data_IF_481163331005
#
_entry.id   IF_481163331005
#
_cell.length_a   1.000
_cell.length_b   1.000
_cell.length_c   1.000
_cell.angle_alpha   90.00
_cell.angle_beta   90.00
_cell.angle_gamma   90.00
#
_symmetry.space_group_name_H-M   'P 1'
#
loop_
_entity.id
_entity.type
_entity.pdbx_description
1 polymer ?
#
# COMPACT_ATOMS: atom_id res chain seq x y z
N UNK A 1 -7.09 -31.25 7.23
CA UNK A 1 -5.67 -31.32 6.41
C UNK A 1 -6.23 -31.14 4.72
N UNK A 2 -6.82 -29.82 4.94
CA UNK A 2 -6.65 -29.29 3.14
C UNK A 2 -5.58 -28.79 2.49
N UNK A 3 -4.81 -29.16 1.78
CA UNK A 3 -3.65 -28.41 1.27
C UNK A 3 -4.70 -27.84 -0.01
N UNK A 4 -4.83 -26.28 0.19
CA UNK A 4 -5.51 -25.51 -0.50
C UNK A 4 -3.79 -25.83 -1.96
N UNK A 5 -4.16 -26.57 -3.14
CA UNK A 5 -3.74 -26.91 -4.28
C UNK A 5 -3.42 -25.62 -4.91
N UNK A 6 -2.49 -24.79 -5.13
CA UNK A 6 -2.04 -23.78 -6.13
C UNK A 6 -2.22 -24.71 -7.64
N UNK A 7 -3.20 -24.52 -8.45
CA UNK A 7 -3.10 -24.97 -9.74
C UNK A 7 -1.67 -24.00 -10.44
N UNK A 8 -0.63 -24.83 -11.36
CA UNK A 8 0.61 -24.51 -11.99
C UNK A 8 0.11 -23.38 -12.90
N UNK A 9 -0.13 -22.38 -13.12
CA UNK A 9 0.22 -21.59 -14.25
C UNK A 9 -0.86 -20.28 -14.39
N UNK A 10 -1.74 -19.64 -13.22
CA UNK A 10 -2.42 -18.52 -13.07
C UNK A 10 -1.76 -17.32 -12.66
N UNK A 11 -0.72 -16.51 -13.81
CA UNK A 11 0.03 -15.40 -13.27
C UNK A 11 -1.08 -14.34 -12.61
N UNK A 12 -0.05 -14.56 -11.55
CA UNK A 12 -0.49 -13.31 -10.74
C UNK A 12 -0.57 -12.18 -11.23
N UNK A 13 -1.89 -11.84 -10.68
CA UNK A 13 -2.31 -10.18 -11.06
C UNK A 13 -1.26 -9.04 -10.30
N UNK A 14 -1.15 -8.09 -10.70
CA UNK A 14 -0.30 -6.86 -10.25
C UNK A 14 -0.93 -6.82 -9.06
N UNK A 15 -0.53 -5.94 -7.99
CA UNK A 15 -0.87 -5.57 -6.74
C UNK A 15 -0.12 -4.26 -7.41
N UNK A 16 -1.33 -2.80 -7.10
CA UNK A 16 -0.91 -1.43 -7.28
C UNK A 16 -0.81 -0.90 -5.71
N UNK A 17 0.90 -0.08 -6.19
CA UNK A 17 1.23 0.61 -4.38
C UNK A 17 1.01 2.19 -5.45
N UNK A 18 0.24 2.67 -4.44
CA UNK A 18 0.09 4.22 -4.15
C UNK A 18 1.02 5.18 -3.48
N UNK A 19 1.58 6.07 -3.67
CA UNK A 19 2.73 7.00 -2.56
C UNK A 19 1.77 7.72 -2.76
N UNK A 20 2.05 8.82 -1.90
CA UNK A 20 0.97 10.27 -1.66
C UNK A 20 1.77 10.71 -1.02
N UNK A 21 1.32 12.31 -0.53
CA UNK A 21 1.96 13.24 -0.02
C UNK A 21 1.47 13.07 1.28
N UNK A 22 2.12 12.14 1.90
CA UNK A 22 2.29 11.82 3.60
C UNK A 22 3.25 11.54 3.71
N UNK A 23 3.97 11.85 5.13
CA UNK A 23 5.16 11.42 5.71
C UNK A 23 5.36 9.56 5.62
N UNK A 24 6.30 8.96 5.76
CA UNK A 24 6.62 7.22 5.93
C UNK A 24 6.80 7.08 4.76
N UNK A 25 8.04 7.78 3.71
CA UNK A 25 8.08 7.33 2.43
C UNK A 25 9.37 5.85 2.77
N UNK A 26 9.74 5.22 3.90
CA UNK A 26 10.14 4.38 4.37
C UNK A 26 9.62 2.91 4.54
N UNK A 27 7.85 3.66 4.60
CA UNK A 27 6.60 2.59 4.35
C UNK A 27 6.67 1.87 3.16
N UNK A 28 6.86 3.13 2.15
CA UNK A 28 6.47 2.82 0.85
C UNK A 28 7.42 1.81 0.30
N UNK A 29 8.54 2.62 0.43
CA UNK A 29 10.25 1.47 0.28
C UNK A 29 10.56 0.03 0.79
N UNK A 30 9.89 0.25 1.70
CA UNK A 30 10.10 -1.34 2.46
C UNK A 30 9.25 -2.42 1.68
N UNK A 31 7.32 -1.57 1.22
CA UNK A 31 6.75 -2.38 0.64
C UNK A 31 6.25 -2.82 -0.77
N UNK A 32 7.42 -1.66 -0.71
CA UNK A 32 7.68 -2.34 -2.63
C UNK A 32 8.76 -3.41 -2.68
N UNK A 33 9.91 -3.29 -2.14
CA UNK A 33 11.41 -3.89 -1.90
C UNK A 33 10.23 -5.35 -1.13
N UNK A 34 9.67 -5.29 -0.45
CA UNK A 34 8.72 -6.87 0.05
C UNK A 34 8.15 -7.32 -0.95
N UNK A 35 7.25 -6.75 -1.86
CA UNK A 35 6.56 -7.39 -2.87
C UNK A 35 7.27 -7.98 -3.98
N UNK A 36 8.30 -7.21 -4.53
CA UNK A 36 9.54 -7.24 -5.69
C UNK A 36 10.42 -8.82 -5.05
N UNK A 37 10.31 -8.58 -3.48
CA UNK A 37 11.42 -9.90 -3.09
C UNK A 37 10.53 -11.07 -3.45
N UNK A 38 9.12 -11.05 -3.00
CA UNK A 38 8.06 -12.04 -3.51
C UNK A 38 7.92 -12.19 -4.62
N UNK A 39 8.34 -11.91 -5.31
CA UNK A 39 8.36 -12.20 -7.10
C UNK A 39 6.66 -11.71 -7.11
N UNK A 40 6.06 -10.58 -6.41
CA UNK A 40 4.60 -10.14 -6.91
C UNK A 40 4.75 -9.35 -8.05
N UNK A 41 3.97 -9.29 -8.98
CA UNK A 41 4.15 -8.14 -9.74
C UNK A 41 3.69 -7.49 -9.22
N UNK A 42 3.79 -5.94 -9.53
CA UNK A 42 4.08 -5.00 -8.74
C UNK A 42 3.59 -3.61 -9.68
N UNK A 43 2.61 -2.66 -9.59
CA UNK A 43 2.29 -1.63 -10.32
C UNK A 43 2.26 -0.31 -9.94
N UNK A 44 3.07 0.70 -9.51
CA UNK A 44 3.56 1.84 -8.85
C UNK A 44 3.43 3.25 -9.15
N UNK A 45 2.05 3.87 -8.79
CA UNK A 45 2.36 5.56 -8.92
C UNK A 45 2.56 6.08 -7.82
N UNK A 46 2.84 7.63 -7.82
CA UNK A 46 3.65 8.13 -7.35
C UNK A 46 3.16 9.37 -7.61
N UNK A 47 2.35 10.13 -6.57
CA UNK A 47 1.85 11.78 -6.68
C UNK A 47 3.12 12.85 -6.65
N UNK A 48 2.96 14.03 -7.02
CA UNK A 48 4.10 14.93 -6.86
C UNK A 48 4.36 15.54 -5.43
N UNK A 49 3.15 15.53 -4.99
CA UNK A 49 3.84 15.27 -3.41
C UNK A 49 4.44 14.37 -2.59
N UNK A 50 3.80 13.36 -3.38
CA UNK A 50 4.71 11.95 -2.81
C UNK A 50 6.59 11.89 -2.72
N UNK A 51 6.61 12.35 -3.99
CA UNK A 51 8.31 12.40 -4.35
C UNK A 51 8.92 13.66 -3.74
N UNK A 52 7.76 14.69 -3.16
CA UNK A 52 8.69 15.86 -2.69
C UNK A 52 8.98 15.28 -1.01
N UNK A 53 8.07 14.69 -0.36
CA UNK A 53 8.24 13.73 0.98
C UNK A 53 9.47 12.81 0.83
N UNK A 54 9.20 12.00 -0.29
CA UNK A 54 10.19 11.26 -0.48
C UNK A 54 12.16 11.72 -0.28
N UNK A 55 12.37 13.02 -0.85
CA UNK A 55 13.38 13.39 -1.24
C UNK A 55 13.91 14.14 0.09
N UNK A 56 12.58 14.61 0.83
CA UNK A 56 12.82 15.51 2.58
C UNK A 56 13.12 14.12 3.60
N UNK A 57 12.67 12.75 3.28
CA UNK A 57 12.78 11.57 4.45
C UNK A 57 13.72 10.54 3.83
N UNK A 58 14.38 10.36 3.03
CA UNK A 58 15.14 9.47 2.25
C UNK A 58 16.29 9.58 1.70
N UNK A 59 17.55 9.15 2.39
CA UNK A 59 19.02 9.85 1.22
C UNK A 59 19.15 9.43 0.10
N UNK A 60 18.23 8.75 -0.42
CA UNK A 60 18.25 7.88 -1.84
C UNK A 60 17.03 8.59 -2.55
N UNK A 61 17.34 9.38 -3.74
CA UNK A 61 15.97 9.88 -4.33
C UNK A 61 15.39 8.90 -4.93
N UNK A 62 13.79 9.68 -5.05
CA UNK A 62 13.15 8.80 -5.89
C UNK A 62 13.23 8.36 -7.19
N UNK A 63 13.90 9.04 -8.02
CA UNK A 63 14.30 8.99 -9.00
C UNK A 63 15.41 7.28 -9.21
N UNK A 64 16.74 7.67 -8.50
CA UNK A 64 17.63 6.42 -8.38
C UNK A 64 16.84 5.10 -7.66
N UNK A 65 15.78 5.15 -7.03
CA UNK A 65 15.05 4.12 -6.08
C UNK A 65 14.30 3.39 -7.40
N UNK A 66 13.67 4.62 -8.06
CA UNK A 66 12.50 4.09 -9.51
C UNK A 66 13.54 3.17 -10.15
N UNK A 67 15.01 3.86 -10.65
CA UNK A 67 15.68 3.10 -11.99
C UNK A 67 16.07 1.38 -11.34
N UNK A 68 16.35 1.26 -10.10
CA UNK A 68 16.77 0.35 -9.62
C UNK A 68 15.30 -0.76 -9.69
N UNK A 69 13.84 -0.24 -9.12
CA UNK A 69 12.89 -0.95 -9.22
C UNK A 69 12.73 -1.88 -10.91
N UNK A 70 13.10 -0.86 -11.59
CA UNK A 70 12.81 -1.50 -13.20
C UNK A 70 13.29 -2.06 -13.46
N UNK A 71 14.69 -2.45 -13.23
CA UNK A 71 15.46 -3.81 -13.61
C UNK A 71 14.56 -5.32 -12.95
N UNK A 72 13.37 -5.27 -12.33
CA UNK A 72 12.74 -6.28 -12.11
C UNK A 72 11.91 -6.48 -12.82
N UNK A 73 11.55 -7.87 -13.71
CA UNK A 73 10.80 -7.93 -14.80
C UNK A 73 9.34 -7.85 -14.52
N UNK A 74 9.06 -8.06 -13.20
CA UNK A 74 7.74 -7.72 -13.07
C UNK A 74 7.07 -6.30 -12.20
N UNK A 75 8.29 -5.36 -12.08
CA UNK A 75 8.00 -4.06 -11.86
C UNK A 75 7.02 -3.03 -13.06
N UNK A 76 6.26 -2.37 -12.71
CA UNK A 76 5.90 -1.44 -13.66
C UNK A 76 5.73 0.27 -12.79
N UNK A 77 6.46 1.12 -13.65
CA UNK A 77 6.03 2.48 -13.21
C UNK A 77 5.03 3.40 -14.05
N UNK A 78 3.97 3.63 -13.32
CA UNK A 78 3.08 4.41 -14.51
C UNK A 78 3.21 5.94 -14.05
N UNK A 79 3.40 7.32 -14.82
CA UNK A 79 3.15 8.46 -14.41
C UNK A 79 2.15 9.02 -13.66
N UNK A 80 1.44 9.62 -12.54
CA UNK A 80 0.69 9.98 -12.01
C UNK A 80 -0.30 10.61 -13.21
N UNK A 81 -0.21 11.46 -14.08
CA UNK A 81 -1.62 11.56 -15.12
C UNK A 81 -1.47 10.68 -15.86
N UNK A 82 -1.14 9.95 -16.13
CA UNK A 82 -1.53 8.93 -17.06
C UNK A 82 -2.84 7.97 -16.85
N UNK A 83 -4.19 8.78 -17.00
CA UNK A 83 -4.97 8.01 -16.98
C UNK A 83 -5.18 6.71 -18.28
N UNK A 84 -4.46 6.95 -19.49
CA UNK A 84 -4.92 5.32 -20.18
C UNK A 84 -3.73 4.33 -19.92
N UNK A 85 -3.13 4.34 -18.45
CA UNK A 85 -2.40 3.64 -18.12
C UNK A 85 -3.67 2.11 -17.61
N UNK A 86 -3.14 0.90 -18.00
CA UNK A 86 -3.97 -0.30 -17.56
C UNK A 86 -4.99 -0.07 -16.24
N UNK A 87 -3.95 -0.25 -15.16
CA UNK A 87 -4.90 0.34 -14.04
C UNK A 87 -5.72 1.10 -13.59
N UNK A 88 -6.29 2.26 -14.64
CA UNK A 88 -6.90 3.07 -14.97
C UNK A 88 -8.98 2.62 -15.04
N UNK A 89 -8.46 1.08 -16.19
CA UNK A 89 -10.14 0.29 -16.23
C UNK A 89 -10.24 -0.04 -15.50
N UNK A 90 -11.57 -0.90 -15.03
CA UNK A 90 -12.19 -1.53 -14.66
C UNK A 90 -11.91 -3.18 -14.58
N UNK A 91 -11.64 -3.42 -16.27
CA UNK A 91 -11.79 -4.14 -16.64
C UNK A 91 -10.58 -5.37 -16.63
N UNK A 92 -9.07 -4.10 -16.34
CA UNK A 92 -7.94 -5.07 -16.06
C UNK A 92 -7.56 -5.64 -14.85
N UNK A 93 -7.10 -6.40 -14.73
CA UNK A 93 -7.10 -7.20 -13.40
C UNK A 93 -6.20 -6.66 -12.94
N UNK A 94 -6.27 -6.59 -11.11
CA UNK A 94 -5.36 -6.21 -10.16
C UNK A 94 -5.31 -7.39 -9.01
N UNK A 95 -4.78 -7.79 -8.41
CA UNK A 95 -5.39 -7.73 -6.69
C UNK A 95 -5.40 -7.48 -5.54
N UNK A 96 -5.17 -6.10 -6.24
CA UNK A 96 -5.63 -5.04 -4.95
C UNK A 96 -4.62 -3.96 -4.79
N UNK A 97 -4.80 -2.58 -4.21
CA UNK A 97 -4.18 -1.71 -4.03
C UNK A 97 -3.66 -1.56 -2.40
N UNK A 98 -2.95 -1.13 -2.35
CA UNK A 98 -2.21 -0.40 -1.24
C UNK A 98 -1.61 0.98 -1.77
N UNK A 99 -2.77 2.09 -0.62
CA UNK A 99 -1.88 3.57 -0.51
C UNK A 99 -1.11 3.61 0.60
N UNK A 100 0.00 3.88 0.55
CA UNK A 100 1.40 3.84 1.83
C UNK A 100 2.25 4.91 0.83
N UNK A 101 2.60 5.68 2.02
CA UNK A 101 1.28 6.25 2.84
C UNK A 101 0.43 7.04 2.10
N UNK A 102 -1.03 7.31 2.74
CA UNK A 102 -2.00 7.80 2.76
C UNK A 102 -2.20 8.96 3.08
N UNK A 103 -1.91 10.55 2.13
CA UNK A 103 -2.51 11.86 2.82
C UNK A 103 -3.95 11.56 3.35
N UNK A 104 -3.90 12.45 4.07
CA UNK A 104 -5.88 13.35 4.33
C UNK A 104 -6.73 13.52 3.21
N UNK A 105 -5.56 14.54 2.27
CA UNK A 105 -6.28 14.86 0.86
C UNK A 105 -6.86 13.78 -0.05
N UNK A 106 -5.44 12.47 -0.26
CA UNK A 106 -5.93 11.40 -1.03
C UNK A 106 -7.20 10.70 -0.82
N UNK A 107 -6.87 10.83 0.68
CA UNK A 107 -8.17 9.69 1.80
C UNK A 107 -9.28 10.48 1.31
N UNK A 108 -9.66 11.98 1.41
CA UNK A 108 -10.76 13.08 1.30
C UNK A 108 -11.33 12.57 0.00
N UNK A 109 -10.29 12.44 -1.00
CA UNK A 109 -10.82 12.47 -2.42
C UNK A 109 -11.04 11.27 -2.72
N UNK A 110 -10.39 10.33 -2.38
CA UNK A 110 -11.28 8.60 -2.64
C UNK A 110 -12.46 8.40 -2.13
N UNK A 111 -12.99 9.10 -0.64
CA UNK A 111 -14.31 9.15 -0.02
C UNK A 111 -14.93 9.70 -0.95
N UNK A 112 -14.98 11.02 -1.30
CA UNK A 112 -15.66 11.74 -1.98
C UNK A 112 -15.62 11.19 -3.69
N UNK A 113 -15.23 10.03 -4.07
CA UNK A 113 -15.02 9.58 -5.63
C UNK A 113 -14.52 10.84 -6.48
N UNK A 114 -13.55 11.49 -5.94
CA UNK A 114 -12.77 11.92 -7.18
C UNK A 114 -11.78 11.47 -7.60
N UNK A 115 -11.54 11.38 -9.03
CA UNK A 115 -10.71 10.18 -9.43
C UNK A 115 -9.71 11.65 -10.58
N UNK A 116 -9.38 12.77 -10.14
CA UNK A 116 -8.63 13.32 -10.73
C UNK A 116 -7.02 13.04 -11.32
N UNK A 117 -6.26 11.98 -10.67
CA UNK A 117 -5.28 11.53 -11.51
C UNK A 117 -5.06 10.11 -11.27
N UNK A 118 -4.06 9.25 -12.09
CA UNK A 118 -4.07 7.99 -11.68
C UNK A 118 -4.25 7.34 -10.46
N UNK A 119 -3.62 7.73 -9.65
CA UNK A 119 -3.59 7.31 -8.10
C UNK A 119 -4.86 6.98 -7.32
N UNK A 120 -5.61 8.34 -7.40
CA UNK A 120 -7.03 8.42 -7.10
C UNK A 120 -7.85 7.34 -7.88
N UNK A 121 -7.96 7.44 -9.71
CA UNK A 121 -8.30 6.68 -10.17
C UNK A 121 -8.28 5.26 -10.03
N UNK A 122 -6.92 4.70 -9.66
CA UNK A 122 -6.72 3.37 -9.50
C UNK A 122 -7.44 2.96 -8.26
N UNK A 123 -7.53 4.06 -7.29
CA UNK A 123 -8.21 3.50 -5.62
C UNK A 123 -9.51 3.24 -6.28
N UNK A 124 -10.55 4.45 -6.78
CA UNK A 124 -12.10 4.02 -7.18
C UNK A 124 -12.29 2.91 -7.85
N UNK A 125 -11.09 2.51 -9.09
CA UNK A 125 -11.47 0.66 -9.58
C UNK A 125 -11.67 -0.24 -8.69
N UNK A 126 -10.68 0.04 -7.52
CA UNK A 126 -10.53 -0.84 -6.54
C UNK A 126 -12.34 -0.75 -6.32
N UNK A 127 -12.14 0.02 -5.21
CA UNK A 127 -13.68 0.50 -4.65
C UNK A 127 -14.67 -0.51 -6.12
N UNK A 128 -15.24 0.18 -6.56
CA UNK A 128 -16.30 -0.31 -7.89
C UNK A 128 -16.30 -1.42 -8.50
N UNK A 129 -14.96 -2.47 -8.21
CA UNK A 129 -14.77 -3.59 -8.86
C UNK A 129 -14.50 -4.33 -7.36
N UNK A 130 -14.65 -3.79 -6.33
CA UNK A 130 -14.98 -4.78 -4.86
C UNK A 130 -13.35 -5.33 -4.52
N UNK A 131 -12.70 -4.93 -5.12
CA UNK A 131 -11.23 -5.46 -5.18
C UNK A 131 -10.62 -4.79 -3.57
N UNK A 132 -9.50 -5.40 -3.06
CA UNK A 132 -8.52 -5.05 -2.04
C UNK A 132 -8.56 -3.35 -2.29
N UNK A 133 -8.72 -2.85 -1.58
CA UNK A 133 -7.98 -1.56 -0.96
C UNK A 133 -7.60 -1.30 0.42
N UNK A 134 -6.27 -1.12 0.66
CA UNK A 134 -5.70 -0.44 2.20
C UNK A 134 -4.81 0.81 2.06
N UNK A 135 -5.44 1.32 2.60
CA UNK A 135 -4.82 2.74 3.09
C UNK A 135 -4.19 3.06 4.23
N UNK A 136 -3.04 3.62 4.02
CA UNK A 136 -1.99 3.50 5.12
C UNK A 136 -1.79 4.92 5.47
N UNK A 137 -2.98 5.62 6.66
CA UNK A 137 -2.94 6.93 6.91
C UNK A 137 -1.75 7.12 7.87
N UNK A 138 -1.26 8.77 7.52
CA UNK A 138 -0.48 9.29 8.32
C UNK A 138 -1.14 10.86 8.26
N UNK A 139 -1.46 10.72 9.47
CA UNK A 139 -1.91 12.27 10.26
C UNK A 139 -1.53 12.15 11.90
N UNK A 140 -1.57 13.33 12.36
CA UNK A 140 -1.67 13.51 13.73
C UNK A 140 -1.65 14.96 13.85
N UNK A 141 -2.67 15.47 15.32
CA UNK A 141 -3.85 15.08 15.40
C UNK A 141 -4.81 14.39 13.99
N UNK A 142 -5.97 14.17 14.35
CA UNK A 142 -6.95 13.99 13.07
C UNK A 142 -7.85 15.00 13.84
N UNK A 143 -8.57 15.35 12.89
CA UNK A 143 -9.68 16.17 13.25
C UNK A 143 -11.17 14.95 12.24
N UNK A 144 -12.67 15.78 12.57
CA UNK A 144 -13.84 14.95 12.53
C UNK A 144 -13.50 14.73 11.31
N UNK A 145 -13.54 15.40 10.36
CA UNK A 145 -13.56 15.16 8.79
C UNK A 145 -12.44 14.50 8.37
N UNK A 146 -11.15 14.14 9.02
CA UNK A 146 -10.59 13.19 8.78
C UNK A 146 -10.90 12.20 8.79
N UNK A 147 -11.72 11.67 10.42
CA UNK A 147 -11.91 10.14 10.57
C UNK A 147 -13.46 10.34 9.84
N UNK A 148 -14.40 10.83 9.35
CA UNK A 148 -16.10 10.95 8.55
C UNK A 148 -15.12 10.16 7.02
N UNK A 149 -14.07 10.63 6.39
CA UNK A 149 -13.45 10.00 5.89
C UNK A 149 -13.36 8.59 5.39
N UNK A 150 -12.42 8.52 6.65
CA UNK A 150 -12.02 6.98 6.68
C UNK A 150 -13.00 6.17 7.47
N UNK A 151 -13.83 6.49 8.12
CA UNK A 151 -14.84 5.79 8.35
C UNK A 151 -15.61 5.14 7.32
N UNK A 152 -16.04 6.23 6.23
CA UNK A 152 -16.88 6.05 4.86
C UNK A 152 -16.50 5.36 3.73
N UNK A 153 -14.34 5.43 3.96
CA UNK A 153 -14.12 4.18 3.27
C UNK A 153 -14.03 2.84 4.05
N UNK A 154 -14.03 2.99 5.30
CA UNK A 154 -13.90 1.19 5.71
C UNK A 154 -15.44 0.80 5.39
N UNK A 155 -16.55 1.46 5.53
CA UNK A 155 -17.94 1.14 5.44
C UNK A 155 -18.22 0.53 4.30
N UNK A 156 -17.17 1.04 2.42
CA UNK A 156 -17.31 0.48 1.63
C UNK A 156 -16.26 -0.41 1.40
N UNK A 157 -15.64 -1.42 2.72
CA UNK A 157 -14.79 -2.20 2.17
C UNK A 157 -13.62 -1.70 2.58
N UNK A 158 -13.06 -0.64 2.33
CA UNK A 158 -11.56 -0.98 2.09
C UNK A 158 -10.65 -0.79 3.70
N UNK A 159 -9.76 -1.34 4.07
CA UNK A 159 -8.29 -1.81 5.15
C UNK A 159 -8.12 0.02 5.47
N UNK A 160 -8.60 0.21 6.13
CA UNK A 160 -7.82 1.61 7.14
C UNK A 160 -7.11 1.10 7.70
N UNK A 161 -5.59 1.13 7.73
CA UNK A 161 -4.43 0.90 8.39
C UNK A 161 -3.83 1.30 8.96
N UNK A 162 -3.59 2.28 10.27
CA UNK A 162 -2.37 3.27 10.35
C UNK A 162 -0.92 2.50 10.84
N UNK A 163 -0.48 3.50 10.38
CA UNK A 163 1.08 2.50 10.65
C UNK A 163 1.50 2.61 12.46
N UNK A 164 0.92 2.28 13.14
CA UNK A 164 1.51 2.42 14.27
C UNK A 164 1.94 1.25 15.09
N UNK A 165 2.87 1.75 15.79
CA UNK A 165 3.50 0.41 16.49
C UNK A 165 3.10 -0.33 17.41
N UNK A 166 3.63 -1.76 16.81
CA UNK A 166 3.17 -3.07 18.29
C UNK A 166 4.33 -2.77 19.57
N UNK A 167 4.02 -2.12 20.41
CA UNK A 167 4.18 -1.73 21.35
C UNK A 167 4.70 -3.64 22.05
N UNK A 168 4.04 -4.24 22.21
CA UNK A 168 3.94 -5.53 22.86
C UNK A 168 5.42 -6.19 22.43
N UNK A 169 5.53 -6.08 20.92
CA UNK A 169 7.06 -6.47 20.36
C UNK A 169 7.91 -5.57 20.74
N UNK A 170 8.02 -5.12 21.66
CA UNK A 170 9.34 -4.21 21.80
C UNK A 170 10.25 -3.73 20.83
N UNK A 171 9.87 -3.11 19.90
CA UNK A 171 10.56 -2.48 18.41
C UNK A 171 11.66 -1.73 19.27
N UNK A 172 13.02 -1.71 18.69
CA UNK A 172 13.84 -1.11 19.43
C UNK A 172 14.76 -0.20 18.22
N UNK A 173 14.16 -0.45 16.69
CA UNK A 173 14.51 0.51 15.73
C UNK A 173 13.19 1.21 14.76
N UNK A 174 12.83 2.44 14.18
CA UNK A 174 11.85 2.59 12.89
C UNK A 174 11.66 1.37 12.32
N UNK A 175 12.65 0.62 12.03
CA UNK A 175 12.91 -0.46 10.99
C UNK A 175 12.22 -1.47 11.38
N UNK A 176 12.15 -1.58 12.89
CA UNK A 176 10.93 -3.04 13.53
C UNK A 176 9.55 -2.35 13.12
N UNK A 177 9.46 -0.89 13.65
CA UNK A 177 8.20 -0.66 13.31
C UNK A 177 7.37 -0.81 11.57
N UNK A 178 8.40 -0.47 10.57
CA UNK A 178 8.38 -0.09 9.34
C UNK A 178 8.43 -1.88 9.03
N UNK A 179 8.90 -2.71 9.79
CA UNK A 179 9.05 -4.31 9.09
C UNK A 179 7.32 -4.73 9.81
N UNK A 180 6.84 -4.30 10.55
CA UNK A 180 5.86 -4.78 11.28
C UNK A 180 4.76 -4.29 10.44
N UNK A 181 4.32 -3.34 9.98
CA UNK A 181 3.07 -2.28 9.46
C UNK A 181 3.32 -3.00 7.77
N UNK A 182 4.57 -2.97 7.06
CA UNK A 182 4.54 -4.02 6.32
C UNK A 182 3.88 -5.30 6.12
N UNK A 183 4.07 -6.18 7.26
CA UNK A 183 4.15 -7.01 7.51
C UNK A 183 1.96 -7.02 7.52
N UNK A 184 1.82 -6.51 8.06
CA UNK A 184 0.51 -5.95 7.99
C UNK A 184 -0.65 -5.51 6.85
N UNK A 185 0.32 -4.96 5.50
CA UNK A 185 -0.22 -4.38 4.53
C UNK A 185 -0.32 -5.90 3.57
N UNK A 186 0.79 -6.73 3.46
CA UNK A 186 0.39 -8.53 3.00
C UNK A 186 -0.22 -8.98 3.35
N UNK A 187 -0.32 -8.88 5.00
CA UNK A 187 -2.05 -9.69 5.64
C UNK A 187 -3.01 -8.94 5.03
N UNK A 188 -3.26 -7.75 5.02
CA UNK A 188 -4.23 -6.70 4.55
C UNK A 188 -4.56 -7.09 3.32
N UNK A 189 -3.82 -7.28 2.21
CA UNK A 189 -3.76 -7.64 0.72
C UNK A 189 -4.32 -9.14 0.41
N UNK A 190 -4.20 -9.63 1.72
CA UNK A 190 -3.92 -11.49 1.08
C UNK A 190 -3.10 -12.15 0.64
N UNK A 191 -1.65 -11.10 0.49
CA UNK A 191 -0.59 -12.06 -0.16
C UNK A 191 -0.20 -13.22 0.94
N UNK A 192 0.14 -12.73 2.29
CA UNK A 192 -0.11 -13.97 3.34
C UNK A 192 -1.40 -14.02 4.22
N UNK A 193 -1.44 -15.18 4.63
CA UNK A 193 -2.37 -15.66 5.22
C UNK A 193 -2.45 -14.81 6.82
N UNK A 194 -1.10 -15.01 7.13
CA UNK A 194 -0.77 -14.41 8.78
C UNK A 194 0.52 -13.93 8.68
N UNK A 195 0.90 -12.66 9.94
CA UNK A 195 2.02 -11.90 10.47
C UNK A 195 3.58 -13.08 9.95
N UNK A 196 4.25 -13.28 9.88
CA UNK A 196 5.81 -14.08 10.47
C UNK A 196 5.50 -14.29 12.34
N UNK A 197 5.97 -15.10 12.35
CA UNK A 197 5.90 -15.88 13.47
C UNK A 197 6.33 -14.81 14.69
N UNK A 198 7.94 -13.83 14.36
CA UNK A 198 8.46 -13.03 15.09
C UNK A 198 7.55 -11.70 15.45
N UNK A 199 6.71 -11.78 14.79
CA UNK A 199 5.67 -10.54 14.52
C UNK A 199 4.13 -11.16 15.01
N UNK A 200 3.80 -12.51 15.24
CA UNK A 200 2.93 -12.76 15.96
C UNK A 200 2.90 -12.07 17.75
N UNK A 201 1.78 -11.88 18.33
CA UNK A 201 1.62 -12.01 19.72
C UNK A 201 2.07 -13.34 20.18
N UNK A 202 3.09 -13.39 20.80
CA UNK A 202 3.50 -14.72 21.54
C UNK A 202 2.57 -14.78 23.04
N UNK A 203 2.19 -15.89 23.68
CA UNK A 203 1.50 -16.20 24.64
C UNK A 203 3.10 -16.47 25.36
N UNK A 204 2.77 -15.54 26.70
CA UNK A 204 4.18 -15.57 27.69
C UNK A 204 3.65 -16.77 28.11
N UNK A 205 5.00 -17.45 28.47
CA UNK A 205 4.84 -19.12 28.83
C UNK A 205 5.02 -18.82 30.39
N UNK A 206 4.10 -19.21 30.97
CA UNK A 206 3.37 -18.77 32.46
C UNK A 206 4.31 -19.69 33.12
#
# INVERSE_FOLDING_TARGET
MHRATTLPGVAMNPVVVGISGASGSMMALATVEELLRRDTPTALVCSNAGRLVWQEELDVSFTETLAVWQEHPKFTFYPINDLRAPIASGTYPTSGMVMVPASMNSIASVANGLSSNLLLRAADVCLKENRRLVLVPRESPLHSIHLENMLKLARMGAVVLPPEPAFYLKPQSVEDVVRFVVGRIMVALNIDEALPNDLQYQESAC
#
